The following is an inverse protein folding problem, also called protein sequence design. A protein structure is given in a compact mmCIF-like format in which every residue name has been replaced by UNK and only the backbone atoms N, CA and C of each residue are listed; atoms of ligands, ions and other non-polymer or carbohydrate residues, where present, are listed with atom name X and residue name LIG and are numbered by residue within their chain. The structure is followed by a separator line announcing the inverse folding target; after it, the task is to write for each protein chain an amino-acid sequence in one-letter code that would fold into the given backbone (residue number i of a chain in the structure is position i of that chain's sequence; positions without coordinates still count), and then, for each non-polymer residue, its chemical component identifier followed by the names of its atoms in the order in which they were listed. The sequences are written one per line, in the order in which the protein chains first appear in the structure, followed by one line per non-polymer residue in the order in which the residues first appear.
data_IF_778538947635
#
_entry.id   IF_778538947635
#
_cell.length_a   1.000
_cell.length_b   1.000
_cell.length_c   1.000
_cell.angle_alpha   90.00
_cell.angle_beta   90.00
_cell.angle_gamma   90.00
#
_symmetry.space_group_name_H-M   'P 1'
#
loop_
_entity.id
_entity.type
_entity.pdbx_description
1 polymer ?
#
# COMPACT_ATOMS: atom_id res chain seq x y z
N UNK A 1 6.77 -18.80 -26.12
CA UNK A 1 6.48 -18.37 -24.53
C UNK A 1 7.10 -18.04 -23.88
N UNK A 2 6.73 -16.59 -23.03
CA UNK A 2 8.20 -16.75 -21.99
C UNK A 2 7.89 -16.52 -20.61
N UNK A 3 8.40 -17.38 -20.30
CA UNK A 3 8.84 -18.21 -18.88
C UNK A 3 8.39 -16.77 -17.46
N UNK A 4 8.56 -15.46 -17.85
CA UNK A 4 7.83 -14.07 -17.40
C UNK A 4 6.42 -14.04 -17.23
N UNK A 5 5.73 -14.56 -18.33
CA UNK A 5 4.79 -14.32 -18.26
C UNK A 5 3.77 -15.69 -17.97
N UNK A 6 4.55 -16.61 -17.59
CA UNK A 6 4.09 -17.89 -16.96
C UNK A 6 3.83 -17.96 -15.40
N UNK A 7 4.96 -17.26 -15.02
CA UNK A 7 4.89 -17.00 -13.80
C UNK A 7 4.27 -15.24 -13.09
N UNK A 8 3.80 -14.70 -13.79
CA UNK A 8 3.11 -13.72 -14.33
C UNK A 8 2.08 -13.62 -12.87
N UNK A 9 2.48 -13.76 -11.22
CA UNK A 9 1.96 -13.36 -10.31
C UNK A 9 2.41 -11.52 -10.28
N UNK A 10 2.30 -11.02 -11.60
CA UNK A 10 2.91 -9.51 -11.72
C UNK A 10 0.99 -8.69 -11.50
N UNK A 11 0.98 -7.90 -10.46
CA UNK A 11 -0.83 -8.11 -10.21
C UNK A 11 -1.06 -6.29 -10.94
N UNK A 12 0.03 -5.99 -11.89
CA UNK A 12 -0.11 -4.48 -12.38
C UNK A 12 0.63 -4.35 -13.81
N UNK A 13 -0.79 -4.59 -14.54
CA UNK A 13 -0.69 -4.28 -16.20
C UNK A 13 0.29 -2.97 -16.72
N UNK A 14 0.62 -3.12 -18.13
CA UNK A 14 1.42 -1.87 -18.49
C UNK A 14 0.45 -0.98 -18.92
N UNK A 15 0.69 0.50 -18.92
CA UNK A 15 0.39 1.32 -18.95
C UNK A 15 -0.25 1.66 -20.77
N UNK A 16 0.48 0.72 -21.80
CA UNK A 16 -0.09 0.56 -23.04
C UNK A 16 -1.06 0.25 -22.95
N UNK A 17 -2.26 -0.43 -22.03
CA UNK A 17 -3.78 -0.45 -22.35
C UNK A 17 -4.44 0.61 -22.29
N UNK A 18 -3.86 2.13 -22.12
CA UNK A 18 -4.83 3.33 -22.08
C UNK A 18 -4.12 4.06 -23.51
N UNK A 19 -3.64 3.19 -24.84
CA UNK A 19 -3.59 3.84 -25.83
C UNK A 19 -4.49 4.02 -26.12
N UNK A 20 -5.19 5.66 -27.04
CA UNK A 20 -6.04 5.87 -27.51
C UNK A 20 -7.51 6.84 -26.78
N UNK A 21 -7.04 6.47 -25.23
CA UNK A 21 -7.93 6.76 -24.73
C UNK A 21 -8.16 8.33 -24.01
N UNK A 22 -8.84 8.49 -23.45
CA UNK A 22 -9.24 9.95 -23.21
C UNK A 22 -8.38 10.34 -22.20
N UNK A 23 -7.92 9.97 -21.05
CA UNK A 23 -6.88 9.97 -20.55
C UNK A 23 -5.49 10.51 -21.10
N UNK A 24 -5.17 9.17 -22.08
CA UNK A 24 -3.82 9.80 -22.88
C UNK A 24 -3.66 10.80 -23.43
N UNK A 25 -4.72 11.16 -24.23
CA UNK A 25 -4.96 12.78 -24.73
C UNK A 25 -5.41 14.15 -23.99
N UNK A 26 -5.68 14.01 -22.71
CA UNK A 26 -6.24 14.87 -21.82
C UNK A 26 -5.17 14.81 -20.81
N UNK A 27 -4.41 14.25 -20.26
CA UNK A 27 -3.54 14.15 -18.93
C UNK A 27 -2.65 13.28 -19.22
N UNK A 28 -1.45 13.23 -20.47
CA UNK A 28 -0.76 12.43 -20.16
C UNK A 28 0.27 12.21 -19.44
N UNK A 29 0.57 13.16 -18.67
CA UNK A 29 1.63 12.74 -17.41
C UNK A 29 0.95 12.29 -16.39
N UNK A 30 -0.15 11.83 -15.78
CA UNK A 30 -1.03 10.71 -15.20
C UNK A 30 -0.52 9.40 -15.51
N UNK A 31 -0.48 9.03 -16.91
CA UNK A 31 0.06 7.94 -17.07
C UNK A 31 1.61 7.87 -16.58
N UNK A 32 2.40 8.23 -16.91
CA UNK A 32 3.51 8.45 -16.60
C UNK A 32 3.72 7.90 -14.83
N UNK A 33 3.26 8.80 -13.94
CA UNK A 33 3.15 8.64 -12.45
C UNK A 33 2.41 7.01 -12.41
N UNK A 34 1.64 6.79 -13.03
CA UNK A 34 1.32 5.39 -12.90
C UNK A 34 1.83 4.10 -13.13
N UNK A 35 3.23 4.26 -14.67
CA UNK A 35 3.56 3.89 -14.55
C UNK A 35 4.69 3.37 -14.17
N UNK A 36 5.32 4.60 -13.37
CA UNK A 36 6.40 4.91 -12.46
C UNK A 36 6.14 4.18 -11.14
N UNK A 37 4.71 4.11 -10.23
CA UNK A 37 4.37 3.39 -9.34
C UNK A 37 3.84 1.87 -9.47
N UNK A 38 3.81 1.15 -11.07
CA UNK A 38 3.47 0.09 -10.96
C UNK A 38 5.00 -0.70 -11.41
N UNK A 39 6.21 0.35 -11.06
CA UNK A 39 7.12 -0.51 -11.74
C UNK A 39 7.86 -0.46 -10.25
N UNK A 40 7.82 0.41 -9.21
CA UNK A 40 8.34 0.61 -8.11
C UNK A 40 7.24 -0.85 -7.12
N UNK A 41 6.41 -0.40 -7.30
CA UNK A 41 5.28 -1.83 -6.57
C UNK A 41 6.32 -3.17 -7.01
N UNK A 42 6.99 -3.52 -8.60
CA UNK A 42 7.34 -4.43 -8.78
C UNK A 42 8.48 -4.52 -8.38
N UNK A 43 9.09 -3.77 -8.63
CA UNK A 43 10.52 -3.50 -7.72
C UNK A 43 10.59 -3.88 -6.40
N UNK A 44 9.79 -3.37 -5.73
CA UNK A 44 9.72 -3.54 -3.80
C UNK A 44 9.30 -4.97 -3.36
N UNK A 45 8.17 -5.03 -4.79
CA UNK A 45 8.18 -6.73 -3.91
C UNK A 45 8.62 -7.74 -4.05
N UNK A 46 9.60 -7.67 -5.46
CA UNK A 46 10.64 -8.60 -6.01
C UNK A 46 11.71 -8.74 -4.89
N UNK A 47 12.24 -7.10 -4.83
CA UNK A 47 13.02 -7.09 -3.63
C UNK A 47 12.79 -7.73 -2.01
N UNK A 48 11.69 -7.77 -1.67
CA UNK A 48 11.37 -8.33 -0.27
C UNK A 48 11.73 -9.87 -0.21
N UNK A 49 10.85 -10.30 -1.59
CA UNK A 49 10.94 -11.89 -1.99
C UNK A 49 11.75 -12.33 -2.09
N UNK A 50 12.80 -11.43 -2.29
CA UNK A 50 14.81 -11.96 -2.53
C UNK A 50 15.14 -12.05 -1.39
N UNK A 51 14.95 -11.01 -0.71
CA UNK A 51 15.32 -11.05 0.47
C UNK A 51 14.86 -12.01 1.59
N UNK A 52 13.27 -12.29 1.85
CA UNK A 52 12.80 -13.55 2.32
C UNK A 52 13.26 -14.49 2.82
N UNK A 53 13.73 -14.77 0.55
CA UNK A 53 14.11 -16.75 0.73
C UNK A 53 15.39 -16.53 1.11
N UNK A 54 16.56 -15.42 0.74
CA UNK A 54 17.68 -15.44 0.92
C UNK A 54 17.82 -15.61 2.01
N UNK A 55 17.50 -14.92 3.20
CA UNK A 55 17.31 -14.89 5.02
C UNK A 55 17.36 -16.44 4.97
N UNK A 56 15.72 -17.11 4.44
CA UNK A 56 15.89 -18.29 5.05
C UNK A 56 16.84 -19.26 4.73
N UNK A 57 16.70 -19.32 3.34
CA UNK A 57 17.99 -20.42 2.66
C UNK A 57 19.55 -19.76 3.89
N UNK A 58 19.79 -19.00 4.07
CA UNK A 58 21.38 -19.03 4.45
C UNK A 58 21.25 -19.34 5.93
N UNK A 59 19.84 -18.85 6.56
CA UNK A 59 19.87 -19.32 7.99
C UNK A 59 19.39 -20.75 8.17
N UNK A 60 18.75 -21.65 7.39
CA UNK A 60 19.30 -23.11 7.57
C UNK A 60 20.17 -23.64 6.64
N UNK A 61 21.03 -22.45 5.98
CA UNK A 61 23.30 -23.34 5.63
C UNK A 61 23.59 -23.17 7.05
N UNK A 62 23.39 -21.97 7.56
CA UNK A 62 23.81 -21.83 9.17
C UNK A 62 23.60 -22.61 10.26
N UNK A 63 22.55 -23.06 10.24
CA UNK A 63 21.76 -24.11 11.13
C UNK A 63 22.46 -25.48 11.46
N UNK A 64 22.26 -25.63 9.72
CA UNK A 64 23.20 -27.19 9.65
C UNK A 64 24.69 -27.60 9.63
N UNK A 65 25.64 -26.23 9.94
CA UNK A 65 26.58 -26.63 9.91
C UNK A 65 27.52 -26.61 8.58
N UNK A 66 26.69 -25.87 7.84
CA UNK A 66 27.31 -26.75 6.60
C UNK A 66 28.43 -25.77 5.85
N UNK A 67 29.66 -26.38 5.29
CA UNK A 67 31.09 -25.80 4.94
C UNK A 67 31.48 -25.60 6.54
N UNK A 68 30.99 -26.04 7.65
CA UNK A 68 32.20 -25.75 9.13
C UNK A 68 31.78 -24.65 10.07
N UNK A 69 32.36 -24.42 10.90
CA UNK A 69 32.06 -22.91 11.91
C UNK A 69 32.10 -21.90 10.72
N UNK A 70 33.63 -21.64 10.45
CA UNK A 70 33.71 -20.01 9.87
C UNK A 70 32.50 -19.91 8.26
N UNK A 71 32.65 -20.55 7.92
CA UNK A 71 31.38 -20.53 6.61
C UNK A 71 29.94 -20.53 7.31
N UNK A 72 29.61 -21.27 8.49
CA UNK A 72 28.06 -21.01 9.36
C UNK A 72 27.81 -19.81 9.45
N UNK A 73 29.27 -19.02 10.15
CA UNK A 73 28.95 -17.85 10.94
C UNK A 73 28.85 -16.72 9.45
N UNK A 74 29.37 -16.99 8.89
CA UNK A 74 29.27 -16.04 7.26
C UNK A 74 27.91 -16.14 7.05
N UNK A 75 27.23 -17.35 6.98
CA UNK A 75 25.76 -17.46 6.42
C UNK A 75 24.74 -16.86 7.44
N UNK A 76 25.06 -17.21 8.73
CA UNK A 76 24.39 -16.54 9.60
C UNK A 76 24.46 -14.79 9.73
N UNK A 77 25.36 -14.26 9.31
CA UNK A 77 25.31 -12.78 9.14
C UNK A 77 24.93 -12.44 7.72
N UNK A 78 24.96 -13.17 6.40
CA UNK A 78 24.03 -12.88 5.58
C UNK A 78 22.81 -13.27 5.50
N UNK A 79 22.44 -13.81 6.21
CA UNK A 79 21.01 -14.02 6.78
C UNK A 79 20.34 -12.60 7.59
N UNK A 80 20.98 -12.68 8.75
CA UNK A 80 20.92 -11.50 9.46
C UNK A 80 20.90 -10.21 8.73
N UNK A 81 21.82 -9.70 7.99
CA UNK A 81 21.73 -8.44 7.23
C UNK A 81 20.08 -8.57 6.10
N UNK A 82 19.78 -9.47 5.69
CA UNK A 82 18.91 -9.38 5.01
C UNK A 82 17.95 -9.28 5.57
N UNK A 83 17.46 -9.68 6.45
CA UNK A 83 16.73 -9.25 7.40
C UNK A 83 16.46 -8.29 8.08
N UNK A 84 17.87 -7.47 8.60
CA UNK A 84 17.87 -5.98 8.78
C UNK A 84 17.30 -5.52 7.79
N UNK A 85 17.78 -5.59 6.26
CA UNK A 85 17.31 -5.09 4.77
C UNK A 85 15.64 -4.61 5.06
N UNK A 86 15.02 -5.83 5.08
CA UNK A 86 13.43 -5.95 5.07
C UNK A 86 13.30 -5.48 5.97
N UNK A 87 13.73 -4.92 7.13
CA UNK A 87 13.36 -4.44 8.76
C UNK A 87 13.17 -3.06 8.45
N UNK A 88 14.59 -2.54 7.84
CA UNK A 88 15.45 -0.71 8.22
C UNK A 88 13.96 -0.33 7.09
N UNK A 89 14.44 -0.87 6.10
CA UNK A 89 13.63 0.23 4.41
C UNK A 89 11.76 -0.36 4.85
N UNK A 90 11.42 -1.09 5.34
CA UNK A 90 9.85 -1.77 5.35
C UNK A 90 9.61 -1.85 4.42
N UNK A 91 10.21 -2.55 3.88
CA UNK A 91 9.93 -2.64 2.38
C UNK A 91 8.48 -3.13 2.43
N UNK A 92 7.91 -4.19 2.98
CA UNK A 92 6.47 -4.67 2.67
C UNK A 92 5.45 -3.86 3.15
N UNK A 93 5.59 -3.22 4.05
CA UNK A 93 4.35 -1.26 4.13
C UNK A 93 4.32 -0.77 2.76
N UNK A 94 5.96 -0.56 2.64
CA UNK A 94 6.11 0.34 1.47
C UNK A 94 5.51 0.14 -0.06
N UNK A 95 5.68 -1.26 -0.28
CA UNK A 95 5.87 -2.14 -0.89
C UNK A 95 3.95 -2.34 -1.55
N UNK A 96 3.09 -2.34 -0.43
CA UNK A 96 1.74 -2.42 -0.14
C UNK A 96 1.08 -0.73 -0.34
N UNK A 97 1.64 0.24 -0.12
CA UNK A 97 1.04 1.45 -0.14
C UNK A 97 1.39 2.12 -1.69
N UNK A 98 2.80 1.72 -2.27
CA UNK A 98 2.56 1.67 -3.75
C UNK A 98 1.23 1.05 -4.60
N UNK A 99 1.39 -0.16 -4.01
CA UNK A 99 0.31 -0.74 -5.23
C UNK A 99 -1.02 -0.17 -4.83
N UNK A 100 -1.03 0.19 -3.54
CA UNK A 100 -2.78 0.71 -3.46
C UNK A 100 -2.88 2.13 -3.70
N UNK A 101 -1.80 2.94 -3.98
CA UNK A 101 -2.22 4.02 -4.21
C UNK A 101 -1.78 3.75 -6.19
N UNK A 102 -1.12 2.79 -6.68
CA UNK A 102 -1.61 2.41 -8.34
C UNK A 102 -2.69 2.46 -8.68
N UNK A 103 -3.39 1.57 -7.59
CA UNK A 103 -4.56 1.12 -7.76
C UNK A 103 -6.05 1.89 -7.36
N UNK A 104 -5.82 2.67 -6.81
CA UNK A 104 -6.58 4.45 -6.19
C UNK A 104 -6.36 5.14 -7.64
N UNK A 105 -5.42 5.20 -8.30
CA UNK A 105 -5.08 6.06 -9.18
C UNK A 105 -5.48 5.53 -10.91
N UNK A 106 -5.10 4.06 -11.05
CA UNK A 106 -5.81 3.49 -11.98
C UNK A 106 -7.47 3.48 -11.92
N UNK A 107 -8.02 3.03 -11.33
CA UNK A 107 -9.41 3.04 -10.94
C UNK A 107 -10.27 4.43 -11.41
N UNK A 108 -9.00 5.82 -10.58
CA UNK A 108 -9.93 7.05 -11.44
C UNK A 108 -9.69 7.40 -12.79
N UNK A 109 -8.42 6.71 -13.26
CA UNK A 109 -8.67 6.90 -15.05
C UNK A 109 -9.17 6.12 -15.60
N UNK A 110 -9.81 4.70 -14.87
CA UNK A 110 -10.97 3.77 -16.00
C UNK A 110 -11.87 4.89 -15.59
N UNK A 111 -12.26 5.22 -14.77
CA UNK A 111 -13.57 6.04 -14.20
C UNK A 111 -13.79 7.52 -15.27
N UNK A 112 -12.66 8.25 -15.47
CA UNK A 112 -12.17 9.29 -16.31
C UNK A 112 -12.40 9.20 -17.58
N UNK A 113 -11.93 7.85 -17.97
CA UNK A 113 -12.13 7.36 -19.50
C UNK A 113 -13.72 6.77 -19.73
N UNK A 114 -14.75 6.29 -18.63
CA UNK A 114 -15.74 6.02 -18.93
C UNK A 114 -16.50 7.53 -18.73
N UNK A 115 -15.84 9.27 -18.57
CA UNK A 115 -16.87 10.14 -18.46
C UNK A 115 -17.18 10.24 -16.69
N UNK A 116 -17.03 9.37 -15.76
CA UNK A 116 -17.74 9.47 -14.86
C UNK A 116 -17.24 10.54 -13.76
N UNK A 117 -15.98 10.70 -14.00
CA UNK A 117 -15.11 11.96 -13.43
C UNK A 117 -14.49 12.64 -14.21
N UNK A 118 -14.45 14.05 -13.38
CA UNK A 118 -13.56 15.35 -14.07
C UNK A 118 -12.33 14.97 -13.75
N UNK A 119 -11.36 15.98 -14.26
CA UNK A 119 -9.67 15.87 -14.43
C UNK A 119 -9.36 16.17 -13.08
N UNK A 120 -10.35 16.70 -11.88
CA UNK A 120 -9.69 17.57 -10.75
C UNK A 120 -9.76 16.33 -9.81
N UNK A 121 -10.84 15.08 -9.78
CA UNK A 121 -11.49 13.89 -9.17
C UNK A 121 -9.77 12.71 -9.54
N UNK A 122 -9.68 13.09 -10.61
CA UNK A 122 -8.22 12.07 -11.41
C UNK A 122 -6.75 12.90 -10.68
N UNK A 123 -7.05 13.89 -10.29
CA UNK A 123 -5.83 15.07 -9.84
C UNK A 123 -6.04 14.50 -7.97
N UNK A 124 -7.28 14.53 -7.70
CA UNK A 124 -7.00 14.09 -6.13
C UNK A 124 -6.90 12.66 -6.03
N UNK A 125 -6.89 12.37 -7.02
CA UNK A 125 -6.72 10.10 -6.84
C UNK A 125 -5.12 10.41 -6.76
N UNK A 126 -4.61 11.43 -7.74
CA UNK A 126 -3.15 11.20 -7.80
C UNK A 126 -2.07 11.86 -6.54
N UNK A 127 -2.92 13.01 -5.48
CA UNK A 127 -2.63 13.60 -4.79
C UNK A 127 -2.69 12.61 -3.41
N UNK A 128 -3.93 11.92 -3.29
CA UNK A 128 -3.95 10.62 -2.31
C UNK A 128 -3.24 9.65 -2.76
N UNK A 129 -2.64 9.48 -3.12
CA UNK A 129 -2.05 7.61 -3.63
C UNK A 129 -0.24 8.58 -3.27
N UNK A 130 -0.08 9.37 -4.05
CA UNK A 130 1.26 9.96 -3.11
C UNK A 130 1.67 9.94 -1.60
N UNK A 131 0.54 10.43 -1.21
CA UNK A 131 0.35 10.51 0.09
C UNK A 131 0.07 9.12 0.60
N UNK A 132 -0.62 7.81 0.17
CA UNK A 132 -0.13 6.62 0.50
C UNK A 132 1.02 6.41 0.62
N UNK A 133 1.62 6.85 -0.75
CA UNK A 133 3.80 6.68 -1.13
C UNK A 133 4.07 6.52 -0.17
N UNK A 134 4.29 8.38 0.71
CA UNK A 134 4.84 9.02 1.59
C UNK A 134 4.79 8.71 2.99
N UNK A 135 3.64 7.86 3.01
CA UNK A 135 3.28 7.64 4.61
C UNK A 135 2.58 8.85 5.40
N UNK A 136 2.15 9.73 4.46
CA UNK A 136 1.09 10.23 4.80
C UNK A 136 -0.50 10.33 5.22
N UNK A 137 -1.49 10.12 5.69
CA UNK A 137 -2.47 9.96 5.89
C UNK A 137 -3.29 11.01 5.88
N UNK A 138 -3.78 11.65 4.93
CA UNK A 138 -5.26 12.84 5.30
C UNK A 138 -5.93 12.36 5.46
N UNK A 139 -6.97 12.87 6.37
CA UNK A 139 -7.87 12.48 6.69
C UNK A 139 -9.23 13.07 5.96
N UNK A 140 -9.40 12.87 5.35
CA UNK A 140 -10.24 13.75 4.33
C UNK A 140 -11.69 13.88 5.18
N UNK A 141 -11.43 14.98 5.91
CA UNK A 141 -12.84 15.22 6.78
C UNK A 141 -13.41 16.22 5.68
N UNK A 142 -14.65 15.14 5.46
CA UNK A 142 -15.46 15.50 4.63
C UNK A 142 -16.06 16.65 5.20
N UNK A 143 -15.54 17.91 5.02
CA UNK A 143 -16.79 19.20 5.60
C UNK A 143 -18.27 18.67 4.84
N UNK A 144 -18.91 18.10 5.25
CA UNK A 144 -20.29 18.57 4.94
C UNK A 144 -20.65 19.79 5.45
N UNK A 145 -20.95 20.66 4.35
CA UNK A 145 -21.70 21.95 4.26
C UNK A 145 -22.88 21.83 4.52
N UNK A 146 -23.28 22.12 6.04
CA UNK A 146 -24.24 22.28 6.47
C UNK A 146 -24.52 21.05 7.91
N UNK A 147 -24.11 21.61 8.95
CA UNK A 147 -24.75 21.20 10.76
C UNK A 147 -24.37 22.18 11.18
N UNK A 148 -25.60 23.20 11.61
CA UNK A 148 -25.15 24.14 12.27
C UNK A 148 -24.69 23.72 13.89
N UNK A 149 -24.19 24.56 14.40
CA UNK A 149 -23.82 24.26 15.55
C UNK A 149 -25.00 24.66 16.67
N UNK A 150 -25.06 23.43 17.51
CA UNK A 150 -25.70 23.93 19.02
C UNK A 150 -25.46 22.99 20.19
N UNK A 151 -24.48 23.68 21.05
CA UNK A 151 -24.23 23.30 22.01
C UNK A 151 -25.20 22.75 23.04
N UNK A 152 -25.67 21.96 23.41
CA UNK A 152 -26.79 21.74 25.02
C UNK A 152 -26.24 21.53 26.20
N UNK A 153 -26.09 22.37 26.77
CA UNK A 153 -25.75 22.32 28.12
C UNK A 153 -26.73 21.66 28.63
N UNK A 154 -27.18 20.60 29.21
CA UNK A 154 -27.58 20.88 30.87
C UNK A 154 -27.92 19.55 31.56
N UNK A 155 -27.50 19.45 32.76
CA UNK A 155 -27.02 18.83 34.04
C UNK A 155 -28.67 18.19 33.74
N UNK A 156 -28.76 16.82 34.40
CA UNK A 156 -29.80 16.75 35.63
C UNK A 156 -29.35 14.87 36.07
N UNK A 157 -30.09 15.12 37.37
CA UNK A 157 -29.21 14.14 38.23
C UNK A 157 -30.58 13.67 39.10
N UNK A 158 -30.31 11.97 39.64
CA UNK A 158 -31.38 11.36 40.54
C UNK A 158 -32.99 11.19 40.01
N UNK A 159 -33.69 10.15 40.76
CA UNK A 159 -33.49 8.90 41.27
C UNK A 159 -34.87 8.14 40.85
N UNK A 160 -34.62 6.93 41.21
CA UNK A 160 -35.76 6.45 42.06
C UNK A 160 -35.78 4.98 42.30
N UNK A 161 -34.97 3.86 43.00
CA UNK A 161 -35.58 2.58 43.17
C UNK A 161 -35.73 2.65 44.41
N UNK A 162 -37.04 2.30 44.59
CA UNK A 162 -37.50 1.71 45.95
C UNK A 162 -38.58 0.18 45.26
N UNK A 163 -37.96 -0.29 45.95
CA UNK A 163 -38.48 -1.44 47.27
C UNK A 163 -39.82 -2.37 46.85
N UNK A 164 -39.40 -3.81 46.88
CA UNK A 164 -39.92 -4.54 47.86
C UNK A 164 -39.85 -6.38 47.62
N UNK A 165 -39.21 -6.39 49.13
CA UNK A 165 -39.42 -7.81 49.65
C UNK A 165 -39.37 -9.24 48.91
N UNK A 166 -38.90 -10.38 49.45
CA UNK A 166 -39.69 -11.26 50.69
C UNK A 166 -38.89 -11.88 51.16
N UNK A 167 -39.22 -12.10 52.15
CA UNK A 167 -38.70 -12.95 53.47
C UNK A 167 -37.72 -13.81 53.89
#
# INVERSE_FOLDING_TARGET
MNIRNLLSLQPIPDTSVYKGTLIESKMPEILTYLKLWGNNTRGLWAFHIFLGIFATFFSLLAATGFGGDLLSRVFAFVAALSIAFLTAFNLGAKSNNTRNAWRLLNTAILRFNEGLLGKDEVINAYESGEAMIGGITFNQTKIQKGDTITPNLNKENKSNDHDESAV
#
